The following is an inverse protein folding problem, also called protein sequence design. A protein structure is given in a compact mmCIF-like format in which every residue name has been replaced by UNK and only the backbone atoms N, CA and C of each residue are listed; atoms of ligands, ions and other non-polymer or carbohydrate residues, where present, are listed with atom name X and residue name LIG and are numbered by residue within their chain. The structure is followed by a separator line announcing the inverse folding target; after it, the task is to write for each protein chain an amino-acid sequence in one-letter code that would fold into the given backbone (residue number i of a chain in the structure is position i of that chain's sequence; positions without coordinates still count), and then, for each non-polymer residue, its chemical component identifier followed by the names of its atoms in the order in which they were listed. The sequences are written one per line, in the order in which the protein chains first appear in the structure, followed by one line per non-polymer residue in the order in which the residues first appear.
data_IF_159807095435
#
_entry.id   IF_159807095435
#
_cell.length_a   1.000
_cell.length_b   1.000
_cell.length_c   1.000
_cell.angle_alpha   90.00
_cell.angle_beta   90.00
_cell.angle_gamma   90.00
#
_symmetry.space_group_name_H-M   'P 1'
#
loop_
_entity.id
_entity.type
_entity.pdbx_description
1 polymer ?
#
# COMPACT_ATOMS: atom_id res chain seq x y z
N UNK A 1 11.12 4.95 -10.74
CA UNK A 1 10.53 6.09 -10.02
C UNK A 1 9.96 7.54 -10.66
N UNK A 2 10.10 7.22 -12.04
CA UNK A 2 9.34 7.66 -13.15
C UNK A 2 7.66 7.25 -12.70
N UNK A 3 7.07 6.34 -12.80
CA UNK A 3 5.75 6.25 -12.04
C UNK A 3 5.26 6.66 -11.17
N UNK A 4 6.16 6.61 -10.17
CA UNK A 4 5.90 7.26 -8.62
C UNK A 4 5.70 8.59 -8.91
N UNK A 5 6.52 9.06 -9.29
CA UNK A 5 6.65 10.80 -9.55
C UNK A 5 4.99 11.36 -10.63
N UNK A 6 5.15 10.36 -11.92
CA UNK A 6 3.45 10.70 -12.05
C UNK A 6 2.30 10.79 -11.54
N UNK A 7 2.57 9.42 -10.80
CA UNK A 7 1.30 9.30 -9.89
C UNK A 7 0.94 10.30 -8.75
N UNK A 8 2.06 10.39 -8.21
CA UNK A 8 2.10 11.46 -6.64
C UNK A 8 1.77 12.94 -7.21
N UNK A 9 1.89 13.15 -8.98
CA UNK A 9 1.79 14.83 -9.31
C UNK A 9 0.11 14.72 -9.96
N UNK A 10 -0.47 13.28 -9.74
CA UNK A 10 -1.92 13.70 -10.21
C UNK A 10 -2.77 13.60 -9.12
N UNK A 11 -1.83 13.21 -7.85
CA UNK A 11 -2.69 13.06 -6.51
C UNK A 11 -1.87 14.07 -5.39
N UNK A 12 -1.46 15.21 -6.21
CA UNK A 12 -0.97 16.45 -5.74
C UNK A 12 -1.36 17.30 -5.11
N UNK A 13 -2.74 17.16 -4.83
CA UNK A 13 -3.62 17.83 -4.13
C UNK A 13 -4.26 17.69 -3.09
N UNK A 14 -4.98 15.79 -3.25
CA UNK A 14 -4.87 15.36 -1.96
C UNK A 14 -4.03 14.87 -1.00
N UNK A 15 -2.54 14.76 -1.33
CA UNK A 15 -1.88 14.22 -0.73
C UNK A 15 -1.42 15.63 0.02
N UNK A 16 -1.35 16.82 -0.44
CA UNK A 16 -1.09 17.95 0.12
C UNK A 16 -1.90 18.11 1.27
N UNK A 17 -3.14 17.86 1.17
CA UNK A 17 -4.39 18.13 2.26
C UNK A 17 -3.63 16.38 3.44
N UNK A 18 -3.53 16.21 2.79
CA UNK A 18 -3.47 14.73 3.81
C UNK A 18 -2.01 15.06 5.04
N UNK A 19 -0.77 16.04 4.62
CA UNK A 19 0.20 16.28 4.75
C UNK A 19 -0.03 17.00 5.79
N UNK A 20 -0.86 17.98 5.89
CA UNK A 20 -1.67 18.92 7.11
C UNK A 20 -2.01 18.27 7.98
N UNK A 21 -2.03 17.45 8.46
CA UNK A 21 -2.83 16.08 9.06
C UNK A 21 -1.65 15.41 9.60
N UNK A 22 -0.84 14.89 8.87
CA UNK A 22 0.07 13.83 9.09
C UNK A 22 1.23 14.17 9.83
N UNK A 23 1.76 15.65 8.73
CA UNK A 23 3.00 15.98 9.04
C UNK A 23 2.93 18.11 8.70
N UNK A 24 2.79 17.85 10.00
CA UNK A 24 2.41 20.16 9.76
C UNK A 24 3.81 20.70 9.49
N UNK A 25 4.56 20.03 10.17
CA UNK A 25 5.91 20.92 9.57
C UNK A 25 6.28 20.83 7.91
N UNK A 26 6.23 19.31 7.53
CA UNK A 26 6.37 18.98 5.83
C UNK A 26 5.24 19.83 5.21
N UNK A 27 3.87 20.24 5.41
CA UNK A 27 3.18 21.20 5.16
C UNK A 27 3.64 22.40 5.06
N UNK A 28 3.98 22.89 6.42
CA UNK A 28 4.79 24.30 5.81
C UNK A 28 5.77 24.51 5.13
N UNK A 29 6.65 23.27 4.96
CA UNK A 29 7.70 23.35 4.20
C UNK A 29 7.28 23.70 2.48
N UNK A 30 6.48 22.93 2.11
CA UNK A 30 5.49 22.44 0.96
C UNK A 30 5.06 23.46 0.27
N UNK A 31 4.52 24.75 1.55
CA UNK A 31 3.68 25.92 0.59
C UNK A 31 4.99 27.13 0.02
N UNK A 32 6.01 26.73 0.51
CA UNK A 32 7.19 27.42 -0.28
C UNK A 32 7.85 26.67 -1.33
N UNK A 33 7.61 25.85 -1.67
CA UNK A 33 8.17 25.25 -2.85
C UNK A 33 7.33 25.18 -4.29
N UNK A 34 8.41 25.02 -5.27
CA UNK A 34 7.71 25.00 -6.74
C UNK A 34 6.99 24.16 -6.71
N UNK A 35 5.89 24.09 -7.63
CA UNK A 35 5.18 23.04 -8.33
C UNK A 35 5.76 21.65 -8.42
N UNK A 36 6.90 21.62 -9.14
CA UNK A 36 7.73 20.61 -9.53
C UNK A 36 8.83 20.77 -8.63
N UNK A 37 9.15 21.11 -7.36
CA UNK A 37 9.86 20.70 -6.05
C UNK A 37 8.83 20.07 -5.51
N UNK A 38 7.36 20.67 -5.05
CA UNK A 38 6.78 19.78 -4.62
C UNK A 38 6.26 18.23 -4.81
N UNK A 39 6.32 18.12 -5.55
CA UNK A 39 6.18 16.22 -6.41
C UNK A 39 7.61 15.46 -5.72
N UNK A 40 8.99 16.34 -5.79
CA UNK A 40 9.75 15.59 -5.38
C UNK A 40 9.97 15.78 -4.31
N UNK A 41 9.43 16.54 -3.15
CA UNK A 41 9.19 16.61 -1.94
C UNK A 41 8.73 15.76 -1.02
N UNK A 42 7.59 15.72 -2.09
CA UNK A 42 5.88 14.27 -1.49
C UNK A 42 6.76 12.91 -1.50
N UNK A 43 7.48 13.34 -2.98
CA UNK A 43 7.89 11.34 -2.96
C UNK A 43 8.58 11.04 -1.82
N UNK A 44 9.79 12.50 -1.08
CA UNK A 44 10.98 11.60 -0.18
C UNK A 44 10.22 11.75 1.04
N UNK A 45 8.53 12.05 1.06
CA UNK A 45 8.21 11.56 2.68
C UNK A 45 7.94 10.31 2.58
N UNK A 46 8.50 9.62 4.07
CA UNK A 46 8.24 8.38 4.28
C UNK A 46 6.12 7.64 4.15
N UNK A 47 6.29 8.94 5.29
CA UNK A 47 4.71 8.41 5.14
C UNK A 47 3.55 8.38 3.72
N UNK A 48 4.25 9.52 3.05
CA UNK A 48 3.11 9.74 1.75
C UNK A 48 3.90 7.72 0.74
N UNK A 49 4.95 7.79 1.11
CA UNK A 49 5.61 6.35 -0.08
C UNK A 49 4.90 5.29 0.66
N UNK A 50 4.39 4.95 1.90
CA UNK A 50 3.45 4.13 2.63
C UNK A 50 2.21 3.77 2.41
N UNK A 51 1.75 5.37 2.42
CA UNK A 51 0.42 5.18 2.30
C UNK A 51 -0.27 5.24 0.19
N UNK A 52 0.42 4.92 -0.46
CA UNK A 52 0.53 4.83 -1.92
C UNK A 52 1.04 3.38 -1.76
N UNK A 53 1.39 2.78 -1.41
CA UNK A 53 1.84 1.42 -0.86
C UNK A 53 0.67 0.45 -0.85
N UNK A 54 0.05 1.12 0.58
CA UNK A 54 -1.52 0.75 1.09
C UNK A 54 -2.26 1.05 -0.12
N UNK A 55 -2.14 1.74 -0.54
CA UNK A 55 -3.28 2.20 -1.45
C UNK A 55 -3.21 1.29 -3.10
N UNK A 56 -2.16 1.04 -3.72
CA UNK A 56 -1.65 0.13 -4.64
C UNK A 56 -2.17 -1.40 -4.22
N UNK A 57 -1.87 -1.58 -2.75
CA UNK A 57 -2.31 -3.10 -2.61
C UNK A 57 -4.03 -3.18 -2.41
N UNK A 58 -4.69 -1.84 -2.46
CA UNK A 58 -6.09 -1.95 -2.12
C UNK A 58 -6.26 -2.46 -3.10
N UNK A 59 -6.14 -1.44 -4.69
CA UNK A 59 -6.39 -1.58 -5.83
C UNK A 59 -5.96 -2.74 -6.24
N UNK A 60 -5.40 -3.50 -6.35
CA UNK A 60 -4.80 -4.63 -6.11
C UNK A 60 -5.63 -5.95 -5.79
N UNK A 61 -6.36 -5.84 -5.05
CA UNK A 61 -7.54 -6.60 -4.27
C UNK A 61 -6.72 -7.12 -3.03
N UNK A 62 -5.60 -6.61 -2.49
CA UNK A 62 -5.59 -6.80 -0.86
C UNK A 62 -5.91 -5.98 0.07
N UNK A 63 -7.06 -5.74 0.03
CA UNK A 63 -7.57 -4.52 0.93
C UNK A 63 -8.51 -5.04 1.90
N UNK A 64 -8.96 -4.54 2.89
CA UNK A 64 -9.72 -5.06 4.16
C UNK A 64 -11.44 -5.21 3.52
N UNK A 65 -11.23 -6.55 4.10
CA UNK A 65 -11.86 -7.55 3.80
C UNK A 65 -12.31 -8.50 2.51
N UNK A 66 -11.01 -8.12 1.97
CA UNK A 66 -10.99 -9.06 0.24
C UNK A 66 -10.85 -10.58 0.46
N UNK A 67 -11.44 -10.73 -0.74
CA UNK A 67 -10.98 -12.86 -0.07
C UNK A 67 -9.22 -12.94 -0.97
N UNK A 68 -8.60 -14.06 -0.22
CA UNK A 68 -7.67 -14.24 -0.94
C UNK A 68 -7.66 -15.90 -0.77
N UNK A 69 -6.75 -16.64 -2.09
CA UNK A 69 -6.94 -17.95 -1.94
C UNK A 69 -5.54 -18.41 -1.90
N UNK A 70 -4.75 -19.19 -1.12
CA UNK A 70 -3.89 -19.48 -0.68
C UNK A 70 -2.95 -20.60 -1.89
N UNK A 71 -2.19 -20.00 -2.74
CA UNK A 71 -1.51 -21.13 -3.45
C UNK A 71 -1.25 -22.59 -3.53
N UNK A 72 -1.20 -22.52 -2.41
CA UNK A 72 -0.48 -23.60 -1.96
C UNK A 72 -1.17 -25.10 -1.54
N UNK A 73 -2.68 -24.72 -0.99
CA UNK A 73 -3.77 -25.84 -0.21
C UNK A 73 -4.85 -25.01 -0.75
N UNK A 74 -5.09 -24.39 -1.52
CA UNK A 74 -6.35 -23.80 -2.36
C UNK A 74 -7.48 -22.89 -1.34
N UNK A 75 -6.89 -23.14 0.01
CA UNK A 75 -7.52 -22.45 1.15
C UNK A 75 -8.33 -21.09 0.94
N UNK A 76 -9.27 -20.62 1.06
CA UNK A 76 -9.94 -19.01 1.39
C UNK A 76 -9.73 -18.95 2.52
N UNK A 77 -9.51 -17.29 2.62
CA UNK A 77 -9.50 -16.19 3.64
C UNK A 77 -9.76 -14.83 3.61
N UNK A 78 -10.29 -14.62 4.45
CA UNK A 78 -10.82 -13.11 4.22
C UNK A 78 -9.65 -12.18 5.01
N UNK A 79 -9.01 -11.34 4.22
CA UNK A 79 -8.26 -10.52 4.67
C UNK A 79 -8.73 -8.91 5.76
N UNK A 80 -7.69 -9.04 6.97
CA UNK A 80 -8.09 -8.02 7.94
C UNK A 80 -7.44 -7.15 7.96
N UNK A 81 -6.18 -7.07 7.30
CA UNK A 81 -5.57 -5.86 6.78
C UNK A 81 -4.56 -6.63 6.41
N UNK A 82 -3.55 -5.48 5.63
CA UNK A 82 -1.73 -5.93 5.20
C UNK A 82 -0.88 -5.48 6.41
N UNK A 83 0.15 -5.67 6.98
CA UNK A 83 1.13 -5.59 7.61
C UNK A 83 2.99 -5.76 6.66
N UNK A 84 2.76 -4.70 6.54
CA UNK A 84 3.95 -4.05 5.55
C UNK A 84 4.67 -3.43 6.35
N UNK A 85 5.97 -3.98 6.14
CA UNK A 85 7.47 -3.38 6.85
C UNK A 85 7.71 -2.33 5.68
N UNK A 86 8.36 -1.55 6.41
CA UNK A 86 8.95 -0.48 5.95
C UNK A 86 10.64 0.01 5.77
N UNK A 87 11.57 0.68 4.70
CA UNK A 87 12.72 1.26 5.00
C UNK A 87 12.47 2.40 5.88
N UNK A 88 13.32 3.14 6.14
CA UNK A 88 13.30 4.66 6.51
C UNK A 88 13.13 5.64 5.22
N UNK A 89 12.72 5.43 3.99
CA UNK A 89 12.21 5.97 3.07
C UNK A 89 10.72 6.09 2.74
N UNK A 90 10.60 5.13 3.28
CA UNK A 90 9.00 4.26 3.45
C UNK A 90 8.84 3.44 1.97
N UNK A 91 9.46 2.60 2.02
CA UNK A 91 9.51 1.66 0.54
C UNK A 91 9.35 0.38 1.32
N UNK A 92 8.48 -0.48 0.61
CA UNK A 92 8.36 -1.85 1.50
C UNK A 92 8.90 -2.84 1.41
N UNK A 93 9.82 -3.03 2.07
CA UNK A 93 10.27 -4.12 2.58
C UNK A 93 9.96 -5.85 2.35
N UNK A 94 8.59 -6.01 2.82
CA UNK A 94 8.14 -7.51 3.19
C UNK A 94 6.41 -7.03 3.48
N UNK A 95 5.81 -7.59 3.04
CA UNK A 95 3.94 -7.61 3.06
C UNK A 95 3.38 -9.31 3.64
N UNK A 96 3.16 -8.91 4.93
CA UNK A 96 2.55 -9.94 5.41
C UNK A 96 1.17 -9.98 5.27
N UNK A 97 0.27 -10.86 6.15
CA UNK A 97 -1.00 -10.97 5.93
C UNK A 97 -1.41 -11.18 7.06
N UNK A 98 -2.67 -10.59 7.99
CA UNK A 98 -3.73 -10.68 8.81
C UNK A 98 -4.80 -10.78 8.12
N UNK A 99 -5.35 -12.37 8.25
CA UNK A 99 -7.09 -12.43 7.88
C UNK A 99 -7.18 -13.88 8.23
N UNK A 100 -8.82 -14.12 8.24
CA UNK A 100 -9.29 -15.61 9.31
C UNK A 100 -9.96 -16.05 8.04
N UNK A 101 -9.97 -17.47 7.88
CA UNK A 101 -10.10 -18.63 7.35
C UNK A 101 -11.85 -18.02 6.86
N UNK A 102 -12.01 -18.30 5.54
CA UNK A 102 -13.75 -18.65 5.47
C UNK A 102 -14.22 -19.38 5.86
N UNK A 103 -15.08 -18.57 6.39
CA UNK A 103 -16.28 -19.20 7.18
C UNK A 103 -16.33 -19.24 8.96
N UNK A 104 -14.88 -18.29 9.39
CA UNK A 104 -14.41 -18.36 10.65
C UNK A 104 -14.69 -16.34 10.75
N UNK A 105 -14.88 -16.26 12.41
CA UNK A 105 -15.34 -15.05 13.14
C UNK A 105 -13.91 -14.42 12.59
N UNK A 106 -13.98 -12.59 12.93
CA UNK A 106 -12.92 -11.93 13.18
C UNK A 106 -12.17 -12.39 14.31
N UNK A 107 -12.50 -12.81 15.55
CA UNK A 107 -11.95 -13.05 16.60
C UNK A 107 -10.69 -13.95 16.35
N UNK A 108 -11.00 -14.80 15.80
CA UNK A 108 -10.00 -15.64 14.61
C UNK A 108 -8.78 -15.57 13.75
N UNK A 109 -8.65 -14.06 14.30
CA UNK A 109 -8.09 -13.47 12.77
C UNK A 109 -6.18 -14.12 13.13
N UNK A 110 -5.78 -14.27 12.33
CA UNK A 110 -4.51 -14.31 12.88
C UNK A 110 -3.40 -13.77 11.42
N UNK A 111 -1.83 -14.33 11.32
CA UNK A 111 -0.65 -13.86 10.67
C UNK A 111 -1.45 -15.11 9.80
N UNK A 112 -1.57 -15.10 8.46
CA UNK A 112 -2.11 -15.76 7.48
C UNK A 112 -0.71 -16.56 6.36
N UNK A 113 0.54 -15.59 6.52
CA UNK A 113 1.11 -15.62 5.19
C UNK A 113 1.47 -14.94 5.09
N UNK A 114 2.77 -14.53 3.70
CA UNK A 114 3.03 -13.47 3.01
C UNK A 114 2.24 -12.98 2.04
N UNK A 115 2.64 -11.83 1.19
CA UNK A 115 1.42 -11.55 0.19
C UNK A 115 1.41 -12.66 -1.09
N UNK A 116 3.20 -12.92 -0.87
CA UNK A 116 4.00 -14.29 -2.64
C UNK A 116 2.65 -15.19 -2.79
N UNK A 117 2.16 -15.66 -1.31
CA UNK A 117 1.75 -17.01 -0.88
C UNK A 117 0.06 -16.92 -1.54
N UNK A 118 -0.81 -15.61 -1.57
CA UNK A 118 -1.76 -15.71 -2.22
C UNK A 118 -1.96 -14.85 -3.57
N UNK A 119 -3.35 -15.01 -3.88
CA UNK A 119 -3.77 -14.52 -5.27
C UNK A 119 -5.27 -14.48 -4.64
N UNK A 120 -5.73 -12.68 -5.25
CA UNK A 120 -6.80 -11.88 -4.98
C UNK A 120 -7.72 -12.70 -5.72
N UNK A 121 -8.80 -13.08 -4.99
CA UNK A 121 -9.89 -13.66 -5.76
C UNK A 121 -10.63 -12.76 -6.65
N UNK A 122 -10.45 -11.41 -5.86
CA UNK A 122 -11.21 -9.89 -7.37
C UNK A 122 -10.52 -9.95 -8.34
N UNK A 123 -9.03 -9.79 -8.42
CA UNK A 123 -8.46 -9.22 -9.62
C UNK A 123 -7.54 -10.30 -10.30
N UNK A 124 -7.46 -11.41 -9.02
CA UNK A 124 -6.80 -12.98 -9.55
C UNK A 124 -5.05 -12.04 -9.66
N UNK A 125 -4.70 -11.31 -9.47
CA UNK A 125 -3.29 -10.79 -9.31
C UNK A 125 -2.83 -11.98 -8.21
N UNK A 126 -1.47 -12.12 -8.21
CA UNK A 126 -0.56 -12.42 -7.03
C UNK A 126 0.83 -11.57 -7.51
N UNK A 127 1.18 -11.11 -6.26
CA UNK A 127 1.98 -10.25 -6.25
C UNK A 127 3.40 -10.07 -5.64
N UNK A 128 4.44 -10.25 -5.72
CA UNK A 128 5.57 -10.36 -4.95
C UNK A 128 5.65 -8.82 -4.38
N UNK A 129 5.97 -8.87 -3.23
CA UNK A 129 5.92 -7.54 -2.52
C UNK A 129 7.09 -6.39 -2.46
N UNK A 130 8.20 -7.29 -3.37
CA UNK A 130 9.09 -6.29 -4.63
C UNK A 130 8.68 -5.38 -5.07
N UNK A 131 7.10 -6.14 -5.57
CA UNK A 131 6.52 -5.24 -6.92
C UNK A 131 5.74 -4.64 -6.84
N UNK A 132 5.30 -4.08 -5.80
CA UNK A 132 3.95 -3.47 -5.06
C UNK A 132 4.18 -1.90 -6.03
N UNK A 133 5.78 -1.10 -6.02
CA UNK A 133 5.38 -0.14 -6.41
C UNK A 133 5.74 -0.13 -8.59
N UNK A 134 5.85 -1.37 -9.13
CA UNK A 134 5.70 -1.66 -10.32
C UNK A 134 4.41 -1.41 -10.56
N UNK A 135 2.94 -2.06 -9.86
CA UNK A 135 1.25 -1.99 -10.29
C UNK A 135 1.50 -0.76 -10.12
N UNK A 136 1.85 1.03 -10.34
CA UNK A 136 1.42 1.73 -10.66
C UNK A 136 1.52 1.77 -11.91
N UNK A 137 -0.17 2.24 -12.34
CA UNK A 137 -0.44 2.02 -14.18
C UNK A 137 -0.33 3.60 -14.03
N UNK A 138 0.07 4.32 -15.23
CA UNK A 138 0.65 5.24 -15.75
C UNK A 138 -1.29 6.19 -16.29
#
# INVERSE_FOLDING_TARGET
MERVMAYVERLRAELLALLRSVDPEGWEQAKNLSREDVVSFLVSRPHIMQGISYQILGEAGFGEGAYLQCARDGEVYRLIRCQVSFDERGLPLTVGLIGVKNGLDNASARVIGRIDEFTSMETGLQILGSEILDLLEL
#
